data_IF_900390144936
#
_entry.id   IF_900390144936
#
_cell.length_a   1.000
_cell.length_b   1.000
_cell.length_c   1.000
_cell.angle_alpha   90.00
_cell.angle_beta   90.00
_cell.angle_gamma   90.00
#
_symmetry.space_group_name_H-M   'P 1'
#
loop_
_entity.id
_entity.type
_entity.pdbx_description
1 polymer ?
#
# COMPACT_ATOMS: atom_id res chain seq x y z
N UNK A 1 -2.30 11.27 26.85
CA UNK A 1 -1.18 11.32 26.52
C UNK A 1 -1.11 12.79 25.23
N UNK A 2 -0.16 13.84 25.39
CA UNK A 2 -0.04 14.69 24.33
C UNK A 2 0.30 13.51 22.90
N UNK A 3 -0.31 13.74 21.76
CA UNK A 3 -0.49 13.23 20.55
C UNK A 3 0.93 13.87 20.28
N UNK A 4 2.16 13.22 20.07
CA UNK A 4 3.41 13.85 19.49
C UNK A 4 2.51 14.08 17.87
N UNK A 5 2.36 15.23 16.84
CA UNK A 5 1.73 15.69 16.12
C UNK A 5 2.38 15.23 14.73
N UNK A 6 1.92 13.94 14.04
CA UNK A 6 2.28 14.23 12.46
C UNK A 6 2.85 15.46 11.90
N UNK A 7 3.94 16.01 11.31
CA UNK A 7 3.86 17.15 11.00
C UNK A 7 2.82 17.57 10.04
N UNK A 8 2.84 19.17 10.25
CA UNK A 8 1.64 19.89 9.51
C UNK A 8 1.18 19.30 7.98
N UNK A 9 0.66 19.59 7.62
CA UNK A 9 -0.02 19.35 6.08
C UNK A 9 0.70 19.66 4.89
N UNK A 10 1.40 18.99 4.27
CA UNK A 10 1.48 19.11 3.09
C UNK A 10 0.53 19.22 2.30
N UNK A 11 -0.34 20.31 1.87
CA UNK A 11 -1.18 20.54 0.86
C UNK A 11 -0.84 19.45 -0.89
N UNK A 12 -0.26 18.39 -0.24
CA UNK A 12 0.09 17.81 -1.91
C UNK A 12 -0.93 17.49 -2.71
N UNK A 13 -1.93 16.57 -2.22
CA UNK A 13 -2.53 16.28 -3.53
C UNK A 13 -4.11 17.53 -3.28
N UNK A 14 -4.28 17.89 -4.42
CA UNK A 14 -5.36 18.32 -4.84
C UNK A 14 -6.68 17.94 -5.83
N UNK A 15 -6.97 18.41 -6.29
CA UNK A 15 -8.21 17.84 -7.42
C UNK A 15 -7.58 17.63 -8.68
N UNK A 16 -6.75 18.66 -9.33
CA UNK A 16 -6.12 18.08 -10.69
C UNK A 16 -5.30 16.90 -10.62
N UNK A 17 -3.91 16.72 -9.03
CA UNK A 17 -3.56 16.05 -8.92
C UNK A 17 -4.13 14.48 -8.79
N UNK A 18 -5.60 14.46 -8.05
CA UNK A 18 -6.01 13.51 -7.96
C UNK A 18 -6.42 12.46 -9.20
N UNK A 19 -6.73 13.65 -10.45
CA UNK A 19 -7.26 13.12 -11.81
C UNK A 19 -6.37 12.83 -12.48
N UNK A 20 -5.36 13.22 -11.95
CA UNK A 20 -3.81 13.22 -12.72
C UNK A 20 -3.33 11.81 -12.54
N UNK A 21 -3.54 11.43 -11.43
CA UNK A 21 -2.85 10.04 -11.15
C UNK A 21 -3.67 8.97 -11.18
N UNK A 22 -5.21 9.43 -11.73
CA UNK A 22 -6.11 8.24 -11.72
C UNK A 22 -6.35 8.06 -13.24
N UNK A 23 -6.10 8.86 -14.16
CA UNK A 23 -5.69 8.95 -16.07
C UNK A 23 -4.61 8.23 -16.03
N UNK A 24 -3.64 8.40 -15.29
CA UNK A 24 -1.74 8.08 -15.31
C UNK A 24 -2.36 6.70 -16.32
N UNK A 25 -2.54 5.68 -15.76
CA UNK A 25 -2.91 4.29 -16.32
C UNK A 25 -3.31 4.19 -17.85
N UNK A 26 -4.34 4.76 -17.88
CA UNK A 26 -5.06 5.19 -19.61
C UNK A 26 -4.15 6.01 -19.84
N UNK A 27 -3.51 7.03 -19.56
CA UNK A 27 -2.57 7.95 -20.85
C UNK A 27 -1.14 7.08 -20.86
N UNK A 28 -1.10 6.10 -20.48
CA UNK A 28 -0.02 5.62 -20.77
C UNK A 28 0.02 4.23 -21.29
N UNK A 29 -1.23 3.98 -21.27
CA UNK A 29 -2.06 3.06 -22.15
C UNK A 29 -1.55 1.70 -21.57
N UNK A 30 -1.13 1.45 -20.39
CA UNK A 30 -1.05 0.22 -19.40
C UNK A 30 -2.09 -0.49 -19.39
N UNK A 31 -2.03 -1.80 -18.45
CA UNK A 31 -2.71 -2.61 -18.61
C UNK A 31 -4.06 -2.55 -17.70
N UNK A 32 -5.28 -3.26 -17.68
CA UNK A 32 -6.64 -2.78 -17.32
C UNK A 32 -6.29 -3.44 -15.83
N UNK A 33 -5.51 -4.21 -15.24
CA UNK A 33 -4.71 -4.16 -14.04
C UNK A 33 -4.62 -3.27 -13.20
N UNK A 34 -4.14 -1.78 -13.67
CA UNK A 34 -3.48 -0.53 -13.14
C UNK A 34 -5.00 -0.24 -13.07
N UNK A 35 -5.94 -0.09 -13.45
CA UNK A 35 -7.32 0.33 -13.24
C UNK A 35 -7.80 0.63 -11.60
N UNK A 36 -7.58 -0.85 -11.79
CA UNK A 36 -7.86 -1.34 -9.66
C UNK A 36 -6.42 -1.34 -9.09
N UNK A 37 -5.56 -0.62 -9.28
CA UNK A 37 -4.40 -0.67 -8.14
C UNK A 37 -3.61 0.59 -8.08
N UNK A 38 -3.53 1.83 -9.47
CA UNK A 38 -3.39 2.82 -9.31
C UNK A 38 -2.99 3.53 -7.69
N UNK A 39 -3.99 3.43 -7.11
CA UNK A 39 -4.66 4.30 -6.03
C UNK A 39 -3.67 3.86 -4.45
N UNK A 40 -3.49 2.20 -4.82
CA UNK A 40 -2.43 1.87 -4.08
C UNK A 40 -1.11 1.90 -4.33
N UNK A 41 -0.47 1.89 -5.37
CA UNK A 41 0.53 2.28 -5.86
C UNK A 41 0.93 3.52 -5.02
N UNK A 42 0.14 4.25 -5.41
CA UNK A 42 0.16 5.80 -5.06
C UNK A 42 0.29 5.82 -3.59
N UNK A 43 -0.53 5.26 -2.90
CA UNK A 43 -0.87 5.57 -1.56
C UNK A 43 0.76 4.70 -0.77
N UNK A 44 1.18 3.63 -1.47
CA UNK A 44 2.68 2.87 -0.88
C UNK A 44 3.63 4.43 -1.21
N UNK A 45 3.58 4.93 -2.31
CA UNK A 45 4.22 5.94 -2.25
C UNK A 45 4.59 7.21 -1.48
N UNK A 46 3.28 7.80 -1.41
CA UNK A 46 3.00 8.28 -0.06
C UNK A 46 3.46 8.31 1.27
N UNK A 47 3.00 6.78 1.64
CA UNK A 47 3.98 6.44 2.67
C UNK A 47 5.27 6.30 2.71
N UNK A 48 5.79 6.04 2.15
CA UNK A 48 7.21 6.18 1.40
C UNK A 48 7.72 7.34 1.61
N UNK A 49 7.38 8.32 0.85
CA UNK A 49 7.83 9.70 1.12
C UNK A 49 7.30 10.57 2.87
N UNK A 50 6.60 9.28 3.31
CA UNK A 50 6.17 9.84 5.42
C UNK A 50 5.23 11.45 5.05
N UNK A 51 4.28 10.95 4.03
CA UNK A 51 3.15 11.86 3.68
C UNK A 51 1.64 10.93 4.16
N UNK A 52 1.56 10.95 5.14
CA UNK A 52 0.44 10.21 6.11
C UNK A 52 -0.92 10.88 5.66
N UNK A 53 -0.86 11.89 5.71
CA UNK A 53 -2.33 13.00 5.55
C UNK A 53 -2.59 13.20 3.98
N UNK A 54 -1.67 12.40 3.27
CA UNK A 54 -2.50 12.56 1.98
C UNK A 54 -3.41 10.93 1.71
N UNK A 55 -2.98 10.49 2.03
CA UNK A 55 -3.68 8.51 2.11
C UNK A 55 -5.12 9.02 2.38
N UNK A 56 -5.91 9.91 3.50
CA UNK A 56 -7.44 9.80 3.40
C UNK A 56 -7.83 10.58 2.08
N UNK A 57 -7.51 11.03 1.75
CA UNK A 57 -7.97 11.97 0.48
C UNK A 57 -7.78 11.00 -0.70
N UNK A 58 -6.73 10.28 -1.30
CA UNK A 58 -6.53 9.44 -2.24
C UNK A 58 -7.21 8.11 -1.63
N UNK A 59 -8.19 7.67 -0.45
CA UNK A 59 -8.44 6.67 0.01
C UNK A 59 -10.00 6.88 -0.39
N UNK A 60 -10.78 8.18 0.18
CA UNK A 60 -12.21 8.55 -0.36
C UNK A 60 -12.13 8.79 -1.52
N UNK A 61 -11.66 9.51 -2.61
CA UNK A 61 -11.27 9.26 -3.91
C UNK A 61 -11.50 7.98 -4.50
N UNK A 62 -10.53 6.97 -4.25
CA UNK A 62 -10.83 5.68 -4.91
C UNK A 62 -12.46 4.96 -4.46
N UNK A 63 -12.79 5.53 -3.24
CA UNK A 63 -13.82 4.59 -2.72
C UNK A 63 -15.04 5.48 -3.41
N UNK A 64 -15.20 6.58 -3.98
CA UNK A 64 -15.99 7.31 -4.52
C UNK A 64 -16.00 6.91 -5.40
N UNK A 65 -15.09 6.61 -6.80
CA UNK A 65 -14.42 6.36 -8.07
C UNK A 65 -15.07 5.32 -8.30
N UNK A 66 -15.12 4.42 -7.51
CA UNK A 66 -15.59 2.60 -7.27
C UNK A 66 -17.44 3.12 -7.38
N UNK A 67 -17.92 3.16 -8.76
CA UNK A 67 -18.50 3.23 -8.90
C UNK A 67 -19.44 1.89 -9.41
N UNK A 68 -20.94 1.92 -9.54
CA UNK A 68 -22.26 1.12 -9.91
C UNK A 68 -21.98 0.46 -11.08
N UNK A 69 -21.32 1.57 -12.56
CA UNK A 69 -21.26 1.48 -13.66
C UNK A 69 -22.37 2.05 -14.28
N UNK A 70 -22.86 3.16 -14.01
CA UNK A 70 -24.34 4.26 -14.39
C UNK A 70 -23.75 4.89 -15.30
N UNK A 71 -24.52 5.07 -16.04
CA UNK A 71 -23.91 6.48 -17.36
C UNK A 71 -24.05 8.04 -16.52
N UNK A 72 -24.67 7.85 -15.11
CA UNK A 72 -25.20 9.15 -14.43
C UNK A 72 -23.98 8.95 -13.16
N UNK A 73 -23.09 8.13 -13.52
CA UNK A 73 -21.84 8.22 -12.34
C UNK A 73 -21.05 9.58 -12.67
N UNK A 74 -20.68 10.13 -11.55
CA UNK A 74 -19.75 11.23 -11.54
C UNK A 74 -18.73 11.34 -12.45
N UNK A 75 -18.06 12.06 -12.94
CA UNK A 75 -16.84 12.51 -13.36
C UNK A 75 -15.58 11.96 -12.42
N UNK A 76 -14.56 11.87 -12.76
CA UNK A 76 -13.13 12.21 -12.02
C UNK A 76 -12.87 13.35 -11.42
N UNK A 77 -13.28 14.29 -12.21
CA UNK A 77 -13.02 16.26 -11.77
C UNK A 77 -14.26 16.48 -10.77
N UNK A 78 -15.51 15.85 -10.69
CA UNK A 78 -16.45 15.73 -9.78
C UNK A 78 -16.45 15.15 -8.08
N UNK A 79 -15.93 14.03 -8.61
CA UNK A 79 -15.60 13.33 -7.26
C UNK A 79 -14.14 14.09 -6.76
N UNK A 80 -13.18 14.27 -7.20
CA UNK A 80 -11.90 15.11 -6.58
C UNK A 80 -12.66 16.08 -6.05
N UNK A 81 -12.98 17.30 -7.00
CA UNK A 81 -13.75 18.33 -6.06
C UNK A 81 -14.00 18.55 -5.09
N UNK A 82 -15.07 17.23 -4.94
CA UNK A 82 -16.01 16.82 -3.65
C UNK A 82 -15.19 16.54 -2.49
N UNK A 83 -14.39 15.61 -2.89
CA UNK A 83 -12.83 15.18 -2.01
C UNK A 83 -12.44 16.20 -1.48
N UNK A 84 -11.55 16.78 -1.86
CA UNK A 84 -11.24 18.35 -1.73
C UNK A 84 -11.66 19.26 -1.01
N UNK A 85 -13.10 19.78 -1.45
CA UNK A 85 -13.81 20.38 -0.35
C UNK A 85 -14.41 19.85 0.80
N UNK A 86 -14.48 18.28 1.04
CA UNK A 86 -14.33 18.16 2.24
C UNK A 86 -13.26 17.96 3.11
N UNK A 87 -12.03 17.92 2.59
CA UNK A 87 -10.91 17.93 3.75
C UNK A 87 -10.70 19.51 3.65
N UNK A 88 -11.10 20.31 3.19
CA UNK A 88 -11.41 21.58 3.97
C UNK A 88 -12.50 22.17 4.91
N UNK A 89 -13.26 20.92 5.44
CA UNK A 89 -14.30 20.80 6.59
C UNK A 89 -13.22 20.76 7.87
N UNK A 90 -14.32 21.15 8.77
CA UNK A 90 -13.70 20.38 10.33
C UNK A 90 -13.66 18.60 10.24
N UNK A 91 -13.07 18.46 11.08
CA UNK A 91 -12.84 16.56 11.27
C UNK A 91 -14.26 16.09 11.26
N UNK A 92 -14.84 16.96 12.61
CA UNK A 92 -16.38 16.43 12.83
C UNK A 92 -17.75 16.30 11.79
N UNK A 93 -17.63 17.29 10.81
CA UNK A 93 -18.43 17.47 10.09
C UNK A 93 -18.10 16.28 8.61
N UNK A 94 -16.34 16.68 8.35
CA UNK A 94 -16.01 15.60 7.31
C UNK A 94 -16.04 13.99 8.08
N UNK A 95 -16.03 13.93 8.72
CA UNK A 95 -16.56 12.32 9.49
C UNK A 95 -18.10 12.05 9.81
N UNK A 96 -19.00 12.86 9.83
CA UNK A 96 -20.17 12.69 10.04
C UNK A 96 -20.77 12.69 8.17
N UNK A 97 -19.94 13.65 7.30
CA UNK A 97 -20.93 13.00 5.77
C UNK A 97 -19.93 11.76 5.81
N UNK A 98 -19.01 11.29 5.66
CA UNK A 98 -18.21 9.94 5.77
C UNK A 98 -18.98 8.91 5.80
N UNK A 99 -19.50 8.70 7.27
CA UNK A 99 -20.11 7.74 7.92
C UNK A 99 -21.77 7.82 7.28
N UNK A 100 -22.28 8.87 6.90
CA UNK A 100 -23.48 8.65 6.03
C UNK A 100 -23.55 7.79 4.52
N UNK A 101 -22.59 8.49 3.92
CA UNK A 101 -22.50 8.21 2.56
C UNK A 101 -22.12 6.05 2.60
N UNK A 102 -20.86 6.19 3.74
CA UNK A 102 -20.85 4.52 3.62
C UNK A 102 -21.20 3.89 4.28
N UNK A 103 -22.90 3.88 5.27
CA UNK A 103 -23.76 3.93 6.15
C UNK A 103 -23.90 1.78 5.70
N UNK A 104 -23.88 1.77 4.30
CA UNK A 104 -23.93 0.37 3.64
C UNK A 104 -23.28 0.33 2.68
N UNK A 105 -21.71 -0.18 3.22
CA UNK A 105 -20.88 -0.23 1.99
C UNK A 105 -21.19 -1.45 1.46
N UNK A 106 -20.71 -1.21 0.05
CA UNK A 106 -20.35 -2.55 -0.81
C UNK A 106 -19.92 -3.37 -1.01
N UNK A 107 -19.45 -4.76 -1.49
CA UNK A 107 -18.44 -5.36 -1.36
C UNK A 107 -16.99 -5.01 -1.55
N UNK A 108 -17.28 -4.03 -2.73
CA UNK A 108 -15.54 -3.21 -3.22
C UNK A 108 -15.28 -2.06 -2.23
N UNK A 109 -16.35 -1.64 -1.49
CA UNK A 109 -15.79 -0.10 -0.21
C UNK A 109 -14.98 -1.33 0.17
N UNK A 110 -15.62 -2.29 0.78
CA UNK A 110 -14.80 -3.32 1.52
C UNK A 110 -13.33 -3.97 1.21
N UNK A 111 -13.45 -4.38 -0.11
CA UNK A 111 -12.10 -4.73 -0.76
C UNK A 111 -10.87 -3.44 -0.88
N UNK A 112 -11.71 -2.37 -1.19
CA UNK A 112 -10.48 -1.16 -1.45
C UNK A 112 -9.97 -1.29 -0.12
N UNK A 113 -11.01 -0.44 1.03
CA UNK A 113 -10.61 -0.53 2.23
C UNK A 113 -9.69 -1.43 3.08
N UNK A 114 -9.71 -2.83 2.71
CA UNK A 114 -9.01 -4.01 3.40
C UNK A 114 -7.39 -3.64 2.20
N UNK A 115 -7.38 -3.32 1.06
CA UNK A 115 -6.46 -3.23 0.57
C UNK A 115 -5.60 -2.09 0.65
N UNK A 116 -5.66 -1.58 0.91
CA UNK A 116 -5.60 0.30 1.52
C UNK A 116 -4.61 -0.17 2.77
N UNK A 117 -5.58 -0.91 4.14
CA UNK A 117 -3.95 -1.04 5.26
C UNK A 117 -3.28 -2.30 5.00
N UNK A 118 -3.75 -3.46 4.02
CA UNK A 118 -2.48 -3.95 3.74
C UNK A 118 -1.60 -3.69 2.86
N UNK A 119 -1.71 -3.15 2.19
CA UNK A 119 -0.71 -1.80 1.22
C UNK A 119 0.64 -1.23 2.27
N UNK A 120 -0.70 -0.40 3.33
CA UNK A 120 0.55 0.30 4.05
C UNK A 120 1.30 -0.16 5.16
N UNK A 121 0.38 -1.57 5.11
CA UNK A 121 1.88 -2.61 6.34
C UNK A 121 2.60 -3.43 5.61
N UNK A 122 2.52 -3.98 4.11
CA UNK A 122 3.33 -4.09 3.50
C UNK A 122 4.27 -3.49 2.58
N UNK A 123 4.01 -2.24 2.62
CA UNK A 123 5.28 -1.10 2.61
C UNK A 123 6.10 -0.56 3.87
N UNK A 124 5.46 -1.42 5.02
CA UNK A 124 6.54 -1.00 6.02
C UNK A 124 7.76 -1.59 6.18
N UNK A 125 7.77 -2.83 5.35
CA UNK A 125 8.99 -3.97 5.37
C UNK A 125 10.30 -2.80 4.72
N UNK A 126 9.84 -2.47 3.86
CA UNK A 126 10.43 -1.30 2.99
C UNK A 126 10.80 0.17 3.73
N UNK A 127 10.02 0.49 3.59
CA UNK A 127 10.08 2.04 4.24
C UNK A 127 9.91 1.97 5.59
N UNK A 128 10.05 1.31 6.47
CA UNK A 128 9.96 1.10 8.05
C UNK A 128 8.83 1.26 8.66
N UNK A 129 8.43 0.60 9.71
CA UNK A 129 6.96 0.70 10.35
C UNK A 129 7.04 1.94 10.96
N UNK A 130 7.48 3.02 11.33
CA UNK A 130 6.92 4.28 11.66
C UNK A 130 6.35 5.20 10.60
N UNK A 131 6.54 4.76 9.64
CA UNK A 131 5.75 5.34 8.25
C UNK A 131 4.83 4.58 8.33
N UNK A 132 4.31 3.73 7.39
CA UNK A 132 3.24 2.70 8.02
C UNK A 132 2.54 2.73 9.32
N UNK A 133 2.53 2.74 10.45
CA UNK A 133 2.13 3.14 12.05
C UNK A 133 1.12 4.43 11.62
N UNK A 134 2.21 5.58 11.13
CA UNK A 134 1.51 7.10 11.08
C UNK A 134 0.11 7.04 9.78
N UNK A 135 0.71 6.02 9.02
CA UNK A 135 -0.56 6.02 8.08
C UNK A 135 -1.47 5.32 7.78
N UNK A 136 -1.20 4.42 8.56
CA UNK A 136 -2.57 3.38 9.12
C UNK A 136 -3.30 3.98 10.31
N UNK A 137 -2.72 4.84 10.86
CA UNK A 137 -3.41 5.59 12.00
C UNK A 137 -4.34 6.72 11.54
N UNK A 138 -3.74 7.60 10.53
CA UNK A 138 -4.44 8.15 9.50
C UNK A 138 -5.65 7.79 9.09
N UNK A 139 -4.94 7.43 8.46
CA UNK A 139 -6.33 6.03 7.68
C UNK A 139 -7.20 6.06 8.57
N UNK A 140 -7.34 5.14 9.66
CA UNK A 140 -8.47 4.35 10.31
C UNK A 140 -9.37 5.56 11.49
N UNK A 141 -8.49 6.72 11.39
CA UNK A 141 -9.04 8.20 11.91
C UNK A 141 -10.21 8.47 11.01
N UNK A 142 -10.08 8.73 9.50
CA UNK A 142 -11.18 8.67 8.30
C UNK A 142 -11.78 8.14 7.99
N UNK A 143 -11.74 6.44 8.33
CA UNK A 143 -12.25 5.00 7.69
C UNK A 143 -13.46 5.27 8.31
N UNK A 144 -14.83 5.42 7.63
CA UNK A 144 -15.97 5.23 7.91
C UNK A 144 -16.32 4.03 9.17
N UNK A 145 -17.14 4.66 9.77
CA UNK A 145 -17.21 3.31 10.79
C UNK A 145 -17.55 1.80 10.45
N UNK A 146 -18.54 1.81 9.69
CA UNK A 146 -19.42 0.84 8.88
C UNK A 146 -17.88 0.15 7.86
N UNK A 147 -16.78 0.42 7.97
CA UNK A 147 -15.45 -0.21 6.93
C UNK A 147 -14.99 -0.19 8.01
N UNK A 148 -14.54 0.28 9.63
CA UNK A 148 -13.63 -0.07 10.45
C UNK A 148 -13.29 -2.04 10.37
N UNK A 149 -12.05 -2.20 10.60
CA UNK A 149 -11.77 -3.17 11.27
C UNK A 149 -12.51 -4.06 12.31
N UNK A 150 -12.77 -4.86 12.85
CA UNK A 150 -13.15 -5.28 13.71
C UNK A 150 -11.80 -5.49 14.90
N UNK A 151 -11.65 -5.47 15.75
CA UNK A 151 -10.67 -4.98 16.78
C UNK A 151 -10.96 -5.14 18.28
N UNK A 152 -10.24 -6.00 19.19
CA UNK A 152 -9.94 -6.27 20.62
C UNK A 152 -9.43 -5.22 21.43
N UNK A 153 -9.50 -5.16 22.94
CA UNK A 153 -8.89 -4.48 23.65
C UNK A 153 -7.13 -5.23 23.43
N UNK A 154 -6.03 -4.58 23.18
CA UNK A 154 -4.95 -5.46 23.47
C UNK A 154 -4.43 -5.69 24.87
N UNK A 155 -3.99 -6.62 25.87
CA UNK A 155 -3.87 -6.82 26.99
C UNK A 155 -2.41 -7.45 27.15
N UNK A 156 -1.22 -6.28 28.07
CA UNK A 156 0.38 -6.68 27.77
C UNK A 156 0.11 -7.83 28.63
N UNK A 157 -0.36 -7.97 29.69
CA UNK A 157 -0.04 -9.19 30.27
C UNK A 157 -0.37 -10.91 29.56
N UNK A 158 -1.35 -10.60 28.16
CA UNK A 158 -2.00 -11.73 27.78
C UNK A 158 -0.98 -12.26 27.20
N UNK A 159 0.30 -13.78 26.82
CA UNK A 159 0.85 -14.19 26.62
C UNK A 159 0.36 -15.14 25.30
N UNK A 160 -0.91 -15.77 25.43
CA UNK A 160 -1.74 -16.76 24.73
C UNK A 160 -1.20 -16.04 23.32
N UNK A 161 -0.99 -16.55 22.28
CA UNK A 161 -0.76 -15.85 20.63
C UNK A 161 -2.46 -15.81 20.13
N UNK A 162 -2.81 -16.83 20.78
CA UNK A 162 -4.04 -16.86 19.77
C UNK A 162 -5.40 -15.89 20.35
N UNK A 163 -4.82 -15.55 21.37
CA UNK A 163 -5.85 -15.07 22.29
C UNK A 163 -5.60 -12.97 22.24
N UNK A 164 -3.88 -12.58 22.19
CA UNK A 164 -3.57 -12.01 21.90
C UNK A 164 -3.69 -11.19 20.18
N UNK A 165 -3.32 -12.09 19.27
CA UNK A 165 -3.88 -11.82 17.57
C UNK A 165 -5.13 -12.45 16.91
N UNK A 166 -6.60 -12.90 18.01
CA UNK A 166 -8.10 -12.87 17.58
C UNK A 166 -8.08 -12.34 16.79
N UNK A 167 -8.48 -11.09 16.35
CA UNK A 167 -8.71 -10.45 15.54
C UNK A 167 -7.67 -10.58 14.14
N UNK A 168 -6.78 -10.44 14.15
CA UNK A 168 -5.14 -10.76 13.33
C UNK A 168 -5.71 -11.42 12.11
N UNK A 169 -5.80 -11.49 10.51
CA UNK A 169 -6.22 -12.17 9.44
C UNK A 169 -4.56 -12.75 9.54
N UNK A 170 -3.74 -12.99 10.22
CA UNK A 170 -2.42 -13.88 9.73
C UNK A 170 -2.03 -14.53 11.28
N UNK A 171 -3.05 -14.86 12.42
CA UNK A 171 -3.01 -15.46 12.81
C UNK A 171 -4.31 -16.78 12.54
N UNK A 172 -3.67 -17.63 11.97
CA UNK A 172 -4.64 -18.61 11.16
C UNK A 172 -3.69 -20.03 11.45
N UNK A 173 -3.30 -20.15 12.43
CA UNK A 173 -2.67 -21.68 12.96
C UNK A 173 -1.44 -22.26 12.09
N UNK A 174 -0.92 -21.72 10.92
CA UNK A 174 0.01 -22.01 9.92
C UNK A 174 0.96 -22.29 11.46
N UNK A 175 2.21 -23.23 11.04
CA UNK A 175 3.31 -23.72 11.95
C UNK A 175 4.52 -23.06 11.17
N UNK A 176 5.81 -22.45 11.76
CA UNK A 176 7.06 -22.32 11.58
C UNK A 176 7.59 -22.89 10.10
N UNK A 177 7.58 -24.34 10.31
CA UNK A 177 7.72 -24.43 8.56
C UNK A 177 7.00 -24.27 7.55
N UNK A 178 5.48 -24.44 7.61
CA UNK A 178 4.87 -23.60 6.81
C UNK A 178 5.34 -22.51 6.38
N UNK A 179 4.92 -21.77 6.92
CA UNK A 179 5.34 -20.08 7.28
C UNK A 179 6.83 -19.52 6.83
N UNK A 180 7.56 -20.48 6.56
CA UNK A 180 9.22 -20.86 5.97
C UNK A 180 8.75 -21.25 4.52
N UNK A 181 8.58 -22.28 4.14
CA UNK A 181 7.78 -22.74 2.82
C UNK A 181 7.41 -22.18 2.22
N UNK A 182 6.12 -21.13 2.83
CA UNK A 182 5.52 -20.06 1.81
C UNK A 182 6.05 -18.65 1.64
N UNK A 183 7.33 -18.23 2.42
CA UNK A 183 8.55 -16.95 2.21
C UNK A 183 8.83 -17.76 0.81
N UNK A 184 9.91 -19.21 1.31
CA UNK A 184 10.72 -19.62 0.39
C UNK A 184 10.35 -19.55 -1.05
N UNK A 185 8.99 -20.19 -1.17
CA UNK A 185 8.05 -20.58 -2.83
C UNK A 185 8.20 -18.52 -3.33
N UNK A 186 7.12 -17.62 -2.24
CA UNK A 186 7.10 -16.22 -2.78
C UNK A 186 8.43 -15.97 -3.10
N UNK A 187 9.86 -15.81 -2.42
CA UNK A 187 11.34 -15.64 -2.87
C UNK A 187 11.69 -16.23 -4.26
N UNK A 188 11.23 -17.35 -4.32
CA UNK A 188 11.75 -18.02 -5.51
C UNK A 188 10.84 -17.49 -7.15
N UNK A 189 9.60 -17.36 -7.05
CA UNK A 189 8.72 -16.37 -7.80
C UNK A 189 9.41 -15.41 -8.06
N UNK A 190 9.61 -14.63 -7.39
CA UNK A 190 10.31 -13.04 -7.29
C UNK A 190 11.44 -13.17 -7.75
N UNK A 191 12.49 -13.46 -7.59
CA UNK A 191 13.95 -13.75 -8.06
C UNK A 191 14.50 -15.05 -9.33
N UNK A 192 13.70 -16.04 -9.05
CA UNK A 192 13.84 -16.88 -10.36
C UNK A 192 15.28 -17.85 -10.32
N UNK A 193 15.71 -17.57 -11.29
CA UNK A 193 17.49 -18.12 -11.59
C UNK A 193 18.71 -17.60 -10.50
N UNK A 194 18.27 -16.10 -10.26
CA UNK A 194 18.85 -15.56 -9.48
C UNK A 194 18.88 -15.89 -7.83
N UNK A 195 17.80 -16.75 -7.75
CA UNK A 195 17.03 -16.69 -6.29
C UNK A 195 18.29 -16.89 -5.20
N UNK A 196 19.07 -18.20 -5.27
CA UNK A 196 20.16 -18.73 -4.36
C UNK A 196 21.27 -18.12 -4.13
N UNK A 197 21.34 -17.34 -5.44
CA UNK A 197 22.47 -16.29 -5.36
C UNK A 197 22.58 -15.02 -4.26
N UNK A 198 20.96 -14.59 -4.18
CA UNK A 198 20.87 -12.96 -3.96
C UNK A 198 20.61 -13.56 -2.31
N UNK A 199 20.20 -14.61 -1.91
CA UNK A 199 19.99 -15.50 -0.95
C UNK A 199 21.42 -15.35 0.30
N UNK A 200 22.11 -16.54 -0.20
CA UNK A 200 23.57 -16.42 -0.15
C UNK A 200 24.12 -15.35 -0.02
N UNK A 201 24.00 -14.13 -0.70
CA UNK A 201 24.63 -13.13 -0.49
C UNK A 201 24.12 -12.37 0.64
N UNK A 202 22.87 -12.64 1.32
CA UNK A 202 22.01 -11.91 2.22
C UNK A 202 22.98 -12.50 3.90
N UNK A 203 22.88 -14.14 3.57
CA UNK A 203 23.45 -14.52 4.48
C UNK A 203 24.51 -14.14 4.83
N UNK A 204 25.31 -14.34 3.69
CA UNK A 204 26.74 -14.05 4.08
C UNK A 204 27.46 -12.77 4.71
N UNK A 205 26.20 -11.33 4.29
CA UNK A 205 26.56 -10.36 4.96
C UNK A 205 25.90 -10.43 6.54
N UNK A 206 24.78 -11.16 6.96
CA UNK A 206 24.81 -11.68 8.37
C UNK A 206 23.31 -12.32 7.98
N UNK A 207 23.90 -13.82 8.85
CA UNK A 207 22.67 -14.61 8.67
C UNK A 207 21.67 -14.07 9.61
N UNK A 208 21.18 -13.30 9.85
CA UNK A 208 20.27 -13.21 10.97
C UNK A 208 19.62 -11.91 9.79
N UNK A 209 20.30 -11.40 9.04
CA UNK A 209 19.55 -10.66 7.87
C UNK A 209 18.68 -11.56 7.14
N UNK A 210 19.32 -13.03 6.83
CA UNK A 210 18.76 -13.54 5.56
C UNK A 210 17.57 -14.27 6.69
N UNK A 211 17.62 -14.47 7.43
CA UNK A 211 16.70 -15.11 8.67
C UNK A 211 15.54 -14.42 8.52
N UNK A 212 16.15 -12.82 8.91
CA UNK A 212 14.78 -12.01 8.78
C UNK A 212 13.72 -11.54 7.87
N UNK A 213 14.75 -12.05 6.68
CA UNK A 213 14.25 -11.81 5.02
C UNK A 213 13.18 -12.75 5.11
N UNK A 214 13.28 -13.58 5.31
CA UNK A 214 12.34 -14.81 5.30
C UNK A 214 11.10 -15.41 6.01
N UNK A 215 11.65 -15.32 7.90
CA UNK A 215 10.73 -15.61 8.56
C UNK A 215 10.31 -14.43 9.27
N UNK A 216 10.18 -12.89 9.08
CA UNK A 216 9.23 -12.19 9.33
C UNK A 216 9.00 -11.10 8.04
N UNK A 217 9.47 -11.01 6.81
CA UNK A 217 8.98 -10.54 6.23
C UNK A 217 8.49 -10.97 4.66
N UNK A 218 9.26 -11.92 4.29
CA UNK A 218 8.20 -13.18 2.90
C UNK A 218 7.76 -13.43 3.25
N UNK A 219 7.44 -14.52 4.26
CA UNK A 219 7.08 -15.83 5.16
C UNK A 219 5.62 -15.24 5.71
N UNK A 220 5.94 -14.27 6.61
CA UNK A 220 4.43 -13.43 7.43
C UNK A 220 3.55 -12.57 6.71
N UNK A 221 4.48 -11.22 5.84
CA UNK A 221 4.22 -10.58 5.04
C UNK A 221 3.68 -10.60 3.85
N UNK A 222 4.95 -10.68 3.21
CA UNK A 222 4.48 -10.15 1.65
C UNK A 222 3.92 -11.12 0.69
N UNK A 223 4.18 -12.54 1.42
CA UNK A 223 3.39 -13.48 0.84
C UNK A 223 1.93 -14.08 0.86
N UNK A 224 1.89 -13.41 2.00
CA UNK A 224 0.11 -13.14 2.35
C UNK A 224 -0.61 -12.60 1.49
N UNK A 225 -1.70 -13.63 0.49
CA UNK A 225 -2.15 -13.27 -0.59
C UNK A 225 -3.70 -12.55 -0.66
N UNK A 226 -4.06 -12.37 1.13
CA UNK A 226 -5.54 -12.08 1.23
C UNK A 226 -6.02 -10.99 0.29
N UNK A 227 -5.47 -9.67 0.76
CA UNK A 227 -5.90 -8.25 0.47
C UNK A 227 -5.39 -8.12 -0.98
N UNK A 228 -3.79 -8.21 -1.24
CA UNK A 228 -3.25 -8.34 -2.55
C UNK A 228 -2.69 -9.39 -2.48
N UNK A 229 -2.87 -10.36 -4.23
CA UNK A 229 -2.06 -10.79 -4.92
C UNK A 229 -0.74 -10.99 -4.66
N UNK A 230 -0.11 -11.64 -5.57
CA UNK A 230 1.56 -11.89 -5.51
C UNK A 230 2.06 -10.17 -6.46
N UNK A 231 1.27 -10.15 -7.34
CA UNK A 231 1.08 -9.04 -8.77
C UNK A 231 0.81 -7.65 -8.39
N UNK A 232 -0.22 -7.97 -6.97
CA UNK A 232 -0.56 -6.37 -6.80
C UNK A 232 0.42 -6.12 -5.51
N UNK A 233 0.75 -6.95 -4.80
CA UNK A 233 2.04 -6.76 -3.91
C UNK A 233 2.94 -6.79 -4.61
N UNK A 234 3.77 -6.95 -5.80
CA UNK A 234 5.13 -6.77 -6.72
C UNK A 234 4.62 -5.40 -6.91
N UNK A 235 3.56 -4.55 -7.20
CA UNK A 235 3.09 -3.47 -8.07
C UNK A 235 3.60 -2.46 -6.61
N UNK A 236 2.74 -2.69 -5.39
CA UNK A 236 2.87 -2.04 -4.36
C UNK A 236 4.74 -1.76 -3.60
N UNK A 237 5.45 -3.10 -4.00
CA UNK A 237 6.30 -2.95 -3.52
C UNK A 237 7.82 -2.30 -3.94
N UNK A 238 7.29 -1.87 -6.05
CA UNK A 238 8.31 -1.21 -6.79
C UNK A 238 7.87 -0.16 -6.48
N UNK A 239 6.56 0.49 -5.98
CA UNK A 239 6.19 2.01 -5.54
C UNK A 239 6.80 2.35 -4.03
N UNK A 240 6.91 1.26 -3.20
CA UNK A 240 7.37 1.04 -1.86
C UNK A 240 9.09 1.92 -2.02
N UNK A 241 10.12 1.23 -2.96
CA UNK A 241 10.82 1.62 -3.03
C UNK A 241 11.43 2.51 -4.08
N UNK A 242 10.90 2.94 -5.06
CA UNK A 242 11.30 3.90 -5.62
C UNK A 242 11.68 5.53 -5.26
N UNK A 243 10.97 5.67 -3.67
CA UNK A 243 11.21 7.22 -3.11
C UNK A 243 12.39 7.60 -2.48
N UNK A 244 12.82 5.87 -2.03
CA UNK A 244 13.83 5.61 -1.32
C UNK A 244 15.65 5.40 -1.76
N UNK A 245 16.23 5.82 -3.10
CA UNK A 245 17.13 5.98 -3.80
C UNK A 245 17.74 4.50 -3.68
N UNK A 246 17.04 2.71 -4.03
CA UNK A 246 17.13 2.05 -3.66
C UNK A 246 17.78 0.91 -4.82
N UNK A 247 18.06 1.86 -5.98
CA UNK A 247 18.37 1.33 -6.63
C UNK A 247 18.28 -0.56 -7.51
N UNK A 248 19.40 -1.12 -6.78
CA UNK A 248 19.92 -2.68 -6.53
C UNK A 248 18.55 -3.50 -5.86
N UNK A 249 17.98 -2.73 -5.24
CA UNK A 249 16.61 -3.72 -4.61
C UNK A 249 15.52 -3.64 -5.66
N UNK A 250 15.35 -2.13 -5.83
CA UNK A 250 14.47 -1.96 -6.69
C UNK A 250 14.36 -2.68 -8.12
N UNK A 251 15.40 -3.16 -8.90
CA UNK A 251 16.25 -3.98 -9.87
C UNK A 251 15.47 -5.03 -9.53
N UNK A 252 15.69 -5.76 -8.76
CA UNK A 252 15.10 -7.19 -8.10
C UNK A 252 13.95 -7.52 -8.27
N UNK A 253 12.86 -6.34 -7.84
CA UNK A 253 11.71 -6.52 -7.75
C UNK A 253 11.18 -6.06 -8.98
N UNK A 254 11.52 -4.97 -10.09
CA UNK A 254 11.20 -4.72 -11.19
C UNK A 254 11.09 -6.29 -12.07
N UNK A 255 12.12 -7.04 -11.97
CA UNK A 255 12.42 -8.01 -12.85
C UNK A 255 11.30 -9.22 -11.86
N UNK A 256 11.17 -9.26 -10.28
CA UNK A 256 9.98 -10.49 -10.18
C UNK A 256 9.07 -9.72 -9.96
N UNK A 257 8.72 -8.68 -10.36
CA UNK A 257 7.15 -8.56 -10.94
C UNK A 257 6.78 -8.97 -11.96
N UNK A 258 7.80 -9.11 -13.55
CA UNK A 258 7.53 -9.62 -14.73
C UNK A 258 7.57 -11.39 -14.18
N UNK A 259 8.39 -11.84 -13.01
CA UNK A 259 8.35 -13.39 -12.85
C UNK A 259 7.29 -13.83 -12.40
N UNK A 260 6.20 -12.86 -11.73
CA UNK A 260 5.15 -13.16 -11.10
C UNK A 260 3.86 -13.07 -12.15
N UNK A 261 4.14 -12.39 -13.25
CA UNK A 261 3.62 -12.09 -14.31
C UNK A 261 2.66 -10.87 -14.79
N UNK A 262 2.93 -9.81 -13.88
CA UNK A 262 3.19 -8.16 -14.60
C UNK A 262 3.24 -8.02 -15.34
N UNK A 263 2.38 -7.62 -16.44
CA UNK A 263 2.53 -6.61 -17.49
C UNK A 263 3.12 -6.00 -17.43
N UNK A 264 4.67 -5.60 -18.70
CA UNK A 264 5.85 -4.58 -18.49
C UNK A 264 4.92 -3.30 -18.35
N UNK A 265 3.59 -3.13 -19.58
CA UNK A 265 3.29 -1.66 -19.37
C UNK A 265 2.48 -1.27 -17.73
N UNK A 266 2.27 -2.44 -17.23
CA UNK A 266 1.80 -2.42 -15.63
C UNK A 266 2.59 -1.92 -14.88
N UNK A 267 4.05 -2.47 -14.63
CA UNK A 267 5.29 -2.18 -14.03
C UNK A 267 5.38 -0.86 -14.10
N UNK A 268 5.55 -0.55 -15.42
CA UNK A 268 6.49 0.83 -16.26
C UNK A 268 5.16 1.89 -15.57
N UNK A 269 3.82 1.65 -15.51
CA UNK A 269 2.64 2.67 -15.11
C UNK A 269 2.92 3.03 -13.46
N UNK A 270 3.26 1.52 -12.83
CA UNK A 270 3.59 1.88 -11.10
C UNK A 270 4.49 2.32 -10.77
N UNK A 271 6.05 1.92 -11.71
CA UNK A 271 7.13 2.86 -11.55
C UNK A 271 7.05 4.37 -11.51
N UNK A 272 6.35 4.77 -13.19
CA UNK A 272 5.87 6.15 -13.33
C UNK A 272 5.08 7.16 -12.33
N UNK A 273 3.89 6.03 -11.93
CA UNK A 273 3.29 6.62 -10.72
C UNK A 273 4.19 7.11 -9.40
N UNK A 274 5.08 6.08 -8.93
CA UNK A 274 5.42 6.44 -8.15
C UNK A 274 6.67 7.75 -8.31
N UNK A 275 7.10 7.82 -9.24
CA UNK A 275 8.24 8.92 -9.51
C UNK A 275 6.88 10.23 -9.07
N UNK A 276 6.11 10.03 -10.37
CA UNK A 276 5.36 11.32 -9.55
C UNK A 276 4.69 11.82 -8.65
N UNK A 277 4.54 11.00 -7.54
CA UNK A 277 4.19 10.95 -6.35
C UNK A 277 5.57 11.46 -5.70
N UNK A 278 6.12 11.02 -5.66
CA UNK A 278 7.66 11.58 -5.06
C UNK A 278 8.20 12.68 -5.52
N UNK A 279 8.00 13.04 -6.63
CA UNK A 279 8.43 14.18 -7.37
C UNK A 279 7.69 15.41 -6.20
N UNK A 280 6.11 14.85 -6.32
CA UNK A 280 5.23 15.86 -5.67
C UNK A 280 5.71 16.05 -4.12
N UNK A 281 6.13 14.76 -3.31
CA UNK A 281 6.73 15.10 -2.10
C UNK A 281 8.16 15.70 -2.15
N UNK A 282 8.32 15.98 -2.78
CA UNK A 282 9.91 16.80 -2.96
C UNK A 282 11.20 15.70 -2.56
N UNK A 283 10.82 14.28 -3.47
CA UNK A 283 12.35 13.53 -3.27
C UNK A 283 13.07 13.59 -4.58
N UNK A 284 14.48 13.78 -3.90
CA UNK A 284 15.08 13.77 -5.20
C UNK A 284 16.20 12.46 -4.97
N UNK A 285 16.23 11.78 -6.55
CA UNK A 285 17.24 10.82 -6.15
C UNK A 285 18.68 11.12 -6.55
N UNK A 286 19.90 10.46 -5.81
CA UNK A 286 21.16 10.71 -6.64
C UNK A 286 21.32 10.50 -8.16
N UNK A 287 21.04 9.64 -8.54
CA UNK A 287 20.90 9.37 -10.11
C UNK A 287 19.41 8.63 -10.95
N UNK A 288 19.83 8.29 -11.94
CA UNK A 288 18.18 7.94 -12.56
C UNK A 288 17.25 6.83 -12.19
N UNK A 289 15.85 6.76 -11.60
CA UNK A 289 15.60 5.65 -11.19
C UNK A 289 15.48 4.44 -11.62
N UNK A 290 15.84 3.13 -11.50
CA UNK A 290 16.06 1.88 -11.93
C UNK A 290 14.81 1.63 -13.17
N UNK A 291 14.61 1.18 -14.27
CA UNK A 291 13.71 0.71 -15.12
C UNK A 291 13.84 -0.50 -15.70
N UNK A 292 13.34 -1.02 -16.25
CA UNK A 292 13.58 -2.76 -17.33
C UNK A 292 14.28 -2.58 -18.24
#
# INVERSE_FOLDING_TARGET
MPRYPIAPTSNILNAARLVHLAQLPTAMRSSAHMENIWYLVAAAAFNSCNEPREIPMLYHFALLRHSSGSADDPSDEDIARKVVKLFDRDEVSRRAMFNQWYRTPTAGHRQITQRFRETLLKSGALSGLPRAINSLHVLAQETPESLLPEHGEVKLEEANFGQLFAHAARNNGMDQDAMVARGLDHWRHIYGKVSERVANNLNASYPDLWYHAVVNVYGPLLSHSGPLDARDTSLVIIASLVPQDVNAQLWGHLRGAENVGCAPEAIECARQLSIEVSSMCGVRWKGPVAKL
#
